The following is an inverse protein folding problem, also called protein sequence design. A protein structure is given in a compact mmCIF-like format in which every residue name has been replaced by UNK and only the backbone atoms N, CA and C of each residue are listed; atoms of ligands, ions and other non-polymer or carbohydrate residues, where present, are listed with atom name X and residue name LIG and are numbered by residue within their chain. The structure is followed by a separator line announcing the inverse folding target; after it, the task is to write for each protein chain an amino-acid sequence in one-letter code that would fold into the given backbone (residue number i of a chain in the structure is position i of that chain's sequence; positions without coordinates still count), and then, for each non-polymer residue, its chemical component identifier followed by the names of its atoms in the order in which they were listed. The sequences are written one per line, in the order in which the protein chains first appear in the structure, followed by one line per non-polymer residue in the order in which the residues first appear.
data_IF_869305280705
#
_entry.id   IF_869305280705
#
_cell.length_a   1.000
_cell.length_b   1.000
_cell.length_c   1.000
_cell.angle_alpha   90.00
_cell.angle_beta   90.00
_cell.angle_gamma   90.00
#
_symmetry.space_group_name_H-M   'P 1'
#
loop_
_entity.id
_entity.type
_entity.pdbx_description
1 polymer ?
#
# COMPACT_ATOMS: atom_id res chain seq x y z
N UNK A 1 -5.87 5.62 -14.57
CA UNK A 1 -4.13 5.19 -14.44
C UNK A 1 -3.87 3.51 -14.66
N UNK A 2 -2.98 3.30 -15.43
CA UNK A 2 -2.71 1.67 -15.29
C UNK A 2 -1.43 2.31 -14.94
N UNK A 3 -1.06 0.99 -14.34
CA UNK A 3 0.26 0.56 -13.83
C UNK A 3 0.71 -0.59 -14.69
N UNK A 4 1.91 -0.67 -15.33
CA UNK A 4 2.26 -1.68 -16.36
C UNK A 4 3.04 -2.84 -15.48
N UNK A 5 3.20 -2.99 -13.88
CA UNK A 5 3.54 -3.94 -12.67
C UNK A 5 3.15 -3.72 -11.39
N UNK A 6 2.42 -5.25 -11.21
CA UNK A 6 1.60 -5.22 -9.64
C UNK A 6 2.79 -4.61 -9.05
N UNK A 7 2.05 -3.97 -8.12
CA UNK A 7 3.45 -3.49 -7.21
C UNK A 7 3.46 -4.73 -5.87
N UNK A 8 4.11 -5.33 -5.21
CA UNK A 8 4.47 -6.93 -4.93
C UNK A 8 4.74 -6.06 -3.31
N UNK A 9 3.91 -6.53 -2.13
CA UNK A 9 4.59 -5.98 -1.07
C UNK A 9 4.19 -7.06 0.14
N UNK A 10 5.08 -7.85 1.02
CA UNK A 10 4.74 -9.05 1.57
C UNK A 10 4.23 -9.78 1.12
N UNK A 11 4.14 -10.07 -0.04
CA UNK A 11 3.86 -11.30 -1.09
C UNK A 11 2.47 -11.05 -1.09
N UNK A 12 1.85 -9.62 -1.04
CA UNK A 12 0.28 -9.10 -1.76
C UNK A 12 0.60 -8.55 -2.69
N UNK A 13 -0.23 -8.27 -3.61
CA UNK A 13 -0.43 -7.28 -4.65
C UNK A 13 -1.25 -5.84 -4.14
N UNK A 14 -0.92 -5.26 -4.52
CA UNK A 14 -1.49 -3.59 -4.29
C UNK A 14 -1.87 -3.03 -5.29
N UNK A 15 -3.22 -2.47 -5.35
CA UNK A 15 -3.87 -1.09 -6.25
C UNK A 15 -4.41 0.11 -5.27
N UNK A 16 -4.65 1.01 -6.19
CA UNK A 16 -4.86 2.64 -5.33
C UNK A 16 -5.78 3.31 -6.58
N UNK A 17 -6.69 2.93 -6.12
CA UNK A 17 -7.91 3.96 -7.06
C UNK A 17 -7.96 5.36 -7.09
N UNK A 18 -8.72 5.75 -7.86
CA UNK A 18 -8.75 7.60 -7.94
C UNK A 18 -10.02 7.74 -6.79
N UNK A 19 -10.38 7.43 -6.13
CA UNK A 19 -11.08 7.83 -4.99
C UNK A 19 -10.72 7.64 -3.41
N UNK A 20 -8.90 7.11 -4.04
CA UNK A 20 -7.99 7.44 -2.73
C UNK A 20 -7.98 5.80 -2.06
N UNK A 21 -8.96 4.69 -2.24
CA UNK A 21 -8.80 3.16 -1.58
C UNK A 21 -7.34 2.68 -2.10
N UNK A 22 -6.27 2.38 -1.12
CA UNK A 22 -5.66 1.38 -1.11
C UNK A 22 -6.29 -0.17 -0.77
N UNK A 23 -5.27 -0.71 -1.79
CA UNK A 23 -5.72 -2.42 -0.68
C UNK A 23 -5.29 -3.21 -0.74
N UNK A 24 -4.51 -4.69 -0.75
CA UNK A 24 -4.08 -5.48 -0.77
C UNK A 24 -4.48 -6.63 -0.83
N UNK A 25 -3.97 -7.74 -1.86
CA UNK A 25 -4.87 -8.74 -1.96
C UNK A 25 -3.64 -10.00 -2.50
N UNK A 26 -4.00 -11.47 -1.49
CA UNK A 26 -3.27 -12.69 -1.56
C UNK A 26 -3.55 -12.74 -3.15
N UNK A 27 -2.18 -13.37 -3.36
CA UNK A 27 -2.15 -14.38 -4.83
C UNK A 27 -3.58 -15.23 -5.30
N UNK A 28 -4.64 -15.32 -4.08
CA UNK A 28 -6.01 -15.72 -4.74
C UNK A 28 -6.80 -14.86 -5.23
N UNK A 29 -6.93 -13.95 -4.91
CA UNK A 29 -7.52 -12.40 -5.76
C UNK A 29 -8.60 -11.77 -4.64
N UNK A 30 -7.96 -12.93 -3.12
CA UNK A 30 -8.58 -12.01 -1.72
C UNK A 30 -8.08 -10.71 -1.30
N UNK A 31 -9.03 -9.99 -0.92
CA UNK A 31 -8.43 -8.76 -0.36
C UNK A 31 -7.96 -8.99 1.12
N UNK A 32 -6.98 -8.73 1.38
CA UNK A 32 -6.18 -9.12 3.02
C UNK A 32 -6.25 -7.30 3.73
N UNK A 33 -6.70 -6.69 3.10
CA UNK A 33 -6.79 -5.55 3.86
C UNK A 33 -6.62 -4.05 3.48
N UNK A 34 -7.74 -2.97 3.64
CA UNK A 34 -7.84 -2.12 2.80
C UNK A 34 -7.60 -0.68 3.39
N UNK A 35 -7.16 0.54 2.96
CA UNK A 35 -7.12 1.50 3.57
C UNK A 35 -7.47 3.04 3.19
N UNK A 36 -8.17 4.02 3.33
CA UNK A 36 -8.38 5.33 2.61
C UNK A 36 -7.04 6.84 2.87
N UNK A 37 -6.64 6.94 1.69
CA UNK A 37 -5.50 7.97 1.74
C UNK A 37 -6.45 9.25 1.61
N UNK A 38 -6.39 10.41 1.56
CA UNK A 38 -6.91 11.81 1.18
C UNK A 38 -6.26 11.98 -0.74
N UNK A 39 -7.30 11.13 -1.33
CA UNK A 39 -6.97 11.91 -2.50
C UNK A 39 -6.50 11.11 -3.41
N UNK A 40 -6.64 11.26 -4.49
CA UNK A 40 -6.43 10.39 -6.00
C UNK A 40 -4.64 9.77 -5.52
N UNK A 41 -4.67 8.34 -5.54
CA UNK A 41 -3.30 8.16 -5.41
C UNK A 41 -2.72 7.94 -6.97
N UNK A 42 -1.65 8.17 -7.52
CA UNK A 42 -0.96 8.62 -8.42
C UNK A 42 0.78 7.94 -8.43
N UNK A 43 0.96 7.53 -7.47
CA UNK A 43 2.61 6.34 -7.29
C UNK A 43 2.10 5.66 -5.84
N UNK A 44 3.07 4.72 -6.55
CA UNK A 44 3.16 3.19 -5.29
C UNK A 44 4.46 2.76 -5.11
N UNK A 45 5.52 3.11 -3.96
CA UNK A 45 6.94 2.64 -3.80
C UNK A 45 6.72 2.01 -2.63
N UNK A 46 7.40 0.83 -2.78
CA UNK A 46 8.19 -0.33 -2.18
C UNK A 46 9.36 -0.32 -1.75
N UNK A 47 9.95 -0.35 -0.38
CA UNK A 47 10.83 -1.28 -0.05
C UNK A 47 10.34 -2.45 1.01
N UNK A 48 11.19 -3.35 1.79
CA UNK A 48 11.39 -4.33 2.69
C UNK A 48 10.36 -4.05 3.38
N UNK A 49 10.52 -2.71 4.08
CA UNK A 49 9.58 -2.58 5.69
C UNK A 49 8.64 -1.32 5.38
N UNK A 50 8.38 -0.61 3.89
CA UNK A 50 7.93 0.82 4.17
C UNK A 50 7.33 1.16 2.84
N UNK A 51 5.85 1.09 2.82
CA UNK A 51 4.88 0.93 1.76
C UNK A 51 4.68 2.88 1.73
N UNK A 52 4.77 3.13 0.24
CA UNK A 52 4.73 4.98 0.22
C UNK A 52 4.09 4.79 -0.75
N UNK A 53 2.99 5.77 -0.69
CA UNK A 53 1.45 6.58 -1.36
C UNK A 53 1.86 7.73 -1.46
N UNK A 54 1.90 8.29 -2.89
CA UNK A 54 1.91 9.79 -3.58
C UNK A 54 0.21 9.81 -4.03
N UNK A 55 -0.02 11.43 -3.45
CA UNK A 55 -1.21 11.18 -3.96
C UNK A 55 -1.14 12.62 -5.15
N UNK A 56 -2.17 12.60 -5.98
CA UNK A 56 -1.93 13.85 -7.07
C UNK A 56 -1.79 15.13 -6.62
N UNK A 57 -1.92 15.17 -5.45
CA UNK A 57 -2.11 16.90 -4.44
C UNK A 57 -0.82 16.95 -3.89
N UNK A 58 0.30 16.10 -4.37
CA UNK A 58 1.50 16.08 -3.08
C UNK A 58 1.78 15.53 -2.05
N UNK A 59 0.33 15.30 -1.36
CA UNK A 59 0.96 14.20 -0.33
C UNK A 59 1.45 12.99 -0.25
N UNK A 60 2.25 12.60 0.73
CA UNK A 60 3.16 11.54 0.90
C UNK A 60 2.77 10.78 2.23
N UNK A 61 2.33 9.34 1.55
CA UNK A 61 1.99 8.80 3.07
C UNK A 61 2.59 7.42 2.89
N UNK A 62 3.31 7.20 4.27
CA UNK A 62 4.48 5.71 4.82
C UNK A 62 3.97 5.13 5.49
N UNK A 63 3.48 3.27 5.28
CA UNK A 63 3.21 3.23 6.05
C UNK A 63 3.85 1.69 6.09
N UNK A 64 3.87 1.46 7.68
CA UNK A 64 4.78 0.50 7.95
C UNK A 64 4.04 -0.61 8.48
N UNK A 65 4.52 -1.98 8.46
CA UNK A 65 3.68 -3.13 9.56
C UNK A 65 3.86 -2.38 11.29
N UNK A 66 2.71 -3.02 11.64
CA UNK A 66 3.41 -2.65 13.36
C UNK A 66 4.16 -3.97 13.54
N UNK A 67 5.41 -3.85 14.09
CA UNK A 67 6.04 -4.23 14.34
C UNK A 67 5.66 -4.98 16.21
N UNK A 68 5.16 -5.69 16.13
CA UNK A 68 4.78 -6.23 18.06
C UNK A 68 6.53 -5.81 18.42
N UNK A 69 6.61 -5.20 19.71
CA UNK A 69 7.53 -5.05 20.38
C UNK A 69 7.65 -6.71 20.50
N UNK A 70 9.11 -6.98 20.10
CA UNK A 70 9.98 -8.23 20.61
C UNK A 70 9.53 -8.15 22.48
N UNK A 71 8.48 -9.06 22.37
CA UNK A 71 8.70 -9.45 24.20
C UNK A 71 9.89 -9.61 24.59
N UNK A 72 10.23 -8.87 25.43
CA UNK A 72 11.76 -8.46 26.39
C UNK A 72 11.13 -9.62 27.20
N UNK A 73 12.33 -10.93 26.62
CA UNK A 73 12.63 -11.72 28.00
C UNK A 73 13.91 -11.12 28.54
#
# INVERSE_FOLDING_TARGET
WSSARTYRWRGNALAGSEHGKLAAFSPDGSEVWSDTVGGVIRGIGVTDDVLYIGTLKGTLYAYRPFLLPEERH
#
